data_IF_079641952336
#
_entry.id   IF_079641952336
#
_cell.length_a   1.000
_cell.length_b   1.000
_cell.length_c   1.000
_cell.angle_alpha   90.00
_cell.angle_beta   90.00
_cell.angle_gamma   90.00
#
_symmetry.space_group_name_H-M   'P 1'
#
loop_
_entity.id
_entity.type
_entity.pdbx_description
1 polymer ?
#
# COMPACT_ATOMS: atom_id res chain seq x y z
N UNK A 1 -8.62 4.85 -11.78
CA UNK A 1 -7.09 5.03 -11.83
C UNK A 1 -6.75 5.33 -10.51
N UNK A 2 -6.52 5.57 -9.43
CA UNK A 2 -5.63 6.05 -8.14
C UNK A 2 -5.55 4.70 -7.87
N UNK A 3 -6.18 3.43 -7.10
CA UNK A 3 -5.78 2.55 -6.70
C UNK A 3 -4.31 1.89 -7.45
N UNK A 4 -4.81 1.97 -9.00
CA UNK A 4 -3.69 1.12 -10.14
C UNK A 4 -2.55 1.83 -9.70
N UNK A 5 -2.09 3.00 -10.11
CA UNK A 5 -1.34 4.73 -9.40
C UNK A 5 -0.69 4.42 -8.11
N UNK A 6 -1.38 4.05 -6.88
CA UNK A 6 -0.61 3.60 -6.01
C UNK A 6 -0.32 1.90 -5.72
N UNK A 7 -0.89 1.26 -5.91
CA UNK A 7 -0.36 -0.45 -6.08
C UNK A 7 1.42 -0.03 -6.55
N UNK A 8 1.26 0.80 -8.09
CA UNK A 8 2.32 0.76 -8.46
C UNK A 8 3.56 1.51 -8.06
N UNK A 9 3.47 2.74 -7.01
CA UNK A 9 4.08 3.54 -5.85
C UNK A 9 4.71 2.29 -5.26
N UNK A 10 3.62 1.95 -4.91
CA UNK A 10 4.07 0.86 -3.33
C UNK A 10 4.99 -0.41 -3.83
N UNK A 11 5.11 -0.84 -4.91
CA UNK A 11 6.13 -1.51 -5.97
C UNK A 11 7.13 -1.04 -5.96
N UNK A 12 7.44 0.29 -6.78
CA UNK A 12 8.38 0.91 -6.68
C UNK A 12 9.14 1.35 -5.47
N UNK A 13 8.62 1.45 -3.90
CA UNK A 13 9.09 1.91 -3.12
C UNK A 13 9.51 0.42 -2.66
N UNK A 14 9.20 -0.76 -2.32
CA UNK A 14 9.08 -1.62 -1.94
C UNK A 14 10.84 -2.43 -2.70
N UNK A 15 10.58 -2.08 -3.85
CA UNK A 15 11.79 -2.25 -5.16
C UNK A 15 13.10 -1.69 -4.66
N UNK A 16 12.65 -0.51 -4.60
CA UNK A 16 14.11 0.83 -3.73
C UNK A 16 14.32 0.66 -2.57
N UNK A 17 13.89 -0.23 -1.38
CA UNK A 17 14.22 -0.44 -0.44
C UNK A 17 14.55 -2.17 -0.15
N UNK A 18 14.55 -2.50 -1.28
CA UNK A 18 15.02 -3.93 -1.53
C UNK A 18 13.87 -4.76 -0.22
N UNK A 19 12.88 -4.68 -0.64
CA UNK A 19 11.55 -4.94 0.74
C UNK A 19 11.87 -4.76 2.17
N UNK A 20 13.01 -4.11 2.61
CA UNK A 20 13.36 -4.16 3.78
C UNK A 20 12.28 -2.80 4.86
N UNK A 21 11.97 -1.59 4.54
CA UNK A 21 10.82 -0.55 4.85
C UNK A 21 9.71 -1.30 5.49
N UNK A 22 9.18 -1.76 4.16
CA UNK A 22 7.37 -2.13 4.63
C UNK A 22 7.28 -3.37 5.73
N UNK A 23 8.65 -3.91 5.95
CA UNK A 23 8.78 -5.34 6.64
C UNK A 23 8.51 -4.50 8.52
N UNK A 24 8.80 -3.36 8.78
CA UNK A 24 8.90 -2.83 9.72
C UNK A 24 7.52 -2.12 10.41
N UNK A 25 6.43 -2.32 9.37
CA UNK A 25 5.23 -1.70 9.81
C UNK A 25 3.96 -2.95 8.87
N UNK A 26 3.82 -3.94 9.71
CA UNK A 26 2.75 -4.89 9.79
C UNK A 26 1.47 -4.99 9.72
N UNK A 27 1.08 -3.65 10.05
CA UNK A 27 -0.53 -3.09 10.29
C UNK A 27 -1.01 -2.94 8.96
N UNK A 28 -0.27 -3.35 7.81
CA UNK A 28 -0.80 -3.18 6.03
C UNK A 28 -0.18 -4.20 5.81
N UNK A 29 -0.96 -4.86 4.79
CA UNK A 29 -0.90 -6.17 3.95
C UNK A 29 -0.13 -5.57 2.21
N UNK A 30 1.01 -5.28 2.77
CA UNK A 30 2.24 -4.72 1.51
C UNK A 30 1.91 -5.47 0.47
N UNK A 31 2.04 -6.75 0.20
CA UNK A 31 1.74 -7.26 -0.93
C UNK A 31 0.61 -7.41 -1.74
N UNK A 32 -0.59 -7.68 -0.48
CA UNK A 32 -1.98 -7.66 -1.55
C UNK A 32 -2.06 -5.84 -1.77
N UNK A 33 -1.60 -5.32 -1.50
CA UNK A 33 -1.56 -3.49 -1.48
C UNK A 33 -0.89 -3.43 -2.71
N UNK A 34 0.08 -3.79 -3.00
CA UNK A 34 0.66 -4.19 -4.57
C UNK A 34 0.35 -4.71 -5.57
N UNK A 35 -0.38 -5.73 -4.83
CA UNK A 35 -1.03 -6.55 -6.05
C UNK A 35 -2.62 -6.01 -6.68
N UNK A 36 -2.84 -5.22 -5.82
CA UNK A 36 -4.28 -4.66 -6.07
C UNK A 36 -4.50 -4.32 -7.99
N UNK A 37 -3.16 -3.17 -8.39
CA UNK A 37 -3.00 -2.44 -9.70
C UNK A 37 -3.42 -3.95 -10.50
N UNK A 38 -2.85 -5.11 -10.68
CA UNK A 38 -3.03 -6.33 -10.94
C UNK A 38 -4.36 -6.58 -11.67
N UNK A 39 -5.15 -6.63 -9.85
CA UNK A 39 -5.96 -7.09 -9.97
C UNK A 39 -7.58 -6.06 -11.15
N UNK A 40 -7.12 -5.06 -10.55
CA UNK A 40 -7.98 -3.76 -11.19
C UNK A 40 -7.70 -3.52 -12.72
N UNK A 41 -6.42 -3.91 -12.98
CA UNK A 41 -6.20 -3.22 -14.18
C UNK A 41 -6.24 -4.94 -15.49
N UNK A 42 -6.25 -5.80 -15.18
CA UNK A 42 -6.32 -7.16 -15.83
C UNK A 42 -7.46 -8.02 -15.69
N UNK A 43 -7.79 -8.18 -14.43
CA UNK A 43 -8.70 -9.21 -14.03
C UNK A 43 -9.98 -8.39 -13.09
N UNK A 44 -10.64 -7.14 -13.61
CA UNK A 44 -11.73 -6.22 -12.99
C UNK A 44 -12.83 -6.79 -13.55
N UNK A 45 -12.80 -7.49 -14.14
CA UNK A 45 -14.55 -8.60 -14.73
C UNK A 45 -14.75 -9.51 -13.64
N UNK A 46 -13.74 -9.68 -12.59
CA UNK A 46 -14.02 -10.37 -11.55
C UNK A 46 -13.84 -10.18 -10.49
N UNK A 47 -14.14 -8.05 -9.97
CA UNK A 47 -13.85 -7.88 -8.67
C UNK A 47 -15.34 -7.98 -8.45
N UNK A 48 -14.80 -8.22 -7.10
CA UNK A 48 -16.01 -8.00 -5.89
C UNK A 48 -16.46 -6.68 -5.70
N UNK A 49 -17.25 -5.97 -5.89
CA UNK A 49 -17.69 -4.60 -5.10
C UNK A 49 -17.75 -4.64 -4.27
N UNK A 50 -18.14 -5.67 -3.04
CA UNK A 50 -18.50 -5.66 -1.66
C UNK A 50 -17.02 -5.42 -1.10
N UNK A 51 -15.89 -6.58 -1.99
CA UNK A 51 -14.70 -6.49 -1.26
C UNK A 51 -13.58 -5.18 -1.69
N UNK A 52 -13.67 -4.21 -2.64
CA UNK A 52 -13.44 -3.42 -3.19
C UNK A 52 -13.71 -1.96 -2.44
N UNK A 53 -15.20 -2.21 -1.31
CA UNK A 53 -15.47 -1.04 -0.75
C UNK A 53 -15.54 -1.47 0.65
N UNK A 54 -15.27 -2.78 0.99
CA UNK A 54 -14.34 -2.82 2.63
C UNK A 54 -12.95 -2.53 2.58
N UNK A 55 -11.80 -2.69 1.35
CA UNK A 55 -10.68 -2.04 1.13
C UNK A 55 -10.74 -0.75 1.62
N UNK A 56 -11.44 -0.27 0.34
CA UNK A 56 -11.60 1.46 0.48
C UNK A 56 -12.38 1.69 1.89
N UNK A 57 -12.96 1.28 2.73
CA UNK A 57 -13.80 1.86 3.35
C UNK A 57 -12.76 1.28 5.26
N UNK A 58 -12.07 0.62 5.19
CA UNK A 58 -11.48 -0.07 6.25
C UNK A 58 -9.43 -0.73 5.74
N UNK A 59 -9.05 -0.36 4.73
CA UNK A 59 -7.92 -0.88 4.37
C UNK A 59 -7.01 0.57 4.18
N UNK A 60 -7.66 1.38 3.44
CA UNK A 60 -7.15 2.16 3.31
C UNK A 60 -6.30 3.55 3.63
N UNK A 61 -7.44 3.81 5.26
CA UNK A 61 -7.16 4.56 6.12
C UNK A 61 -6.21 4.05 6.75
N UNK A 62 -6.35 2.71 6.91
CA UNK A 62 -5.28 1.92 7.95
C UNK A 62 -4.02 2.04 7.09
N UNK A 63 -3.67 1.88 5.92
CA UNK A 63 -2.37 2.27 5.07
C UNK A 63 -1.82 3.76 5.10
N UNK A 64 -2.94 4.82 5.21
CA UNK A 64 -2.50 6.04 5.49
C UNK A 64 -2.10 6.49 6.35
N UNK A 65 -2.58 6.19 7.71
CA UNK A 65 -2.20 6.35 9.19
C UNK A 65 -0.74 5.92 9.28
N UNK A 66 -1.05 4.76 8.28
CA UNK A 66 0.90 3.76 8.39
C UNK A 66 2.00 4.64 7.47
N UNK A 67 1.76 4.97 6.71
CA UNK A 67 2.49 6.19 5.90
C UNK A 67 2.68 6.96 6.55
N UNK A 68 1.99 7.76 7.14
CA UNK A 68 2.12 9.10 7.81
C UNK A 68 3.44 8.64 9.28
N UNK A 69 2.90 7.38 10.00
CA UNK A 69 3.96 7.07 10.85
C UNK A 69 5.50 6.40 10.08
N UNK A 70 5.40 6.27 9.32
CA UNK A 70 6.32 6.20 8.45
C UNK A 70 7.74 6.81 8.41
N UNK A 71 6.79 8.06 7.53
CA UNK A 71 7.13 9.82 7.44
C UNK A 71 7.78 9.97 8.72
N UNK A 72 7.36 10.37 9.48
CA UNK A 72 7.39 11.23 10.82
C UNK A 72 8.77 9.82 11.41
N UNK A 73 8.95 8.48 11.30
CA UNK A 73 10.33 7.54 11.89
C UNK A 73 11.11 8.05 10.32
N UNK A 74 11.09 8.06 9.46
CA UNK A 74 12.21 8.33 8.86
C UNK A 74 12.37 9.81 8.67
N UNK A 75 11.89 10.93 9.50
CA UNK A 75 12.14 12.47 9.66
C UNK A 75 13.08 12.40 10.99
N UNK A 76 12.69 11.32 11.74
CA UNK A 76 13.22 11.06 12.94
C UNK A 76 14.81 10.77 13.03
N UNK A 77 14.53 9.86 11.88
CA UNK A 77 16.15 8.89 11.55
C UNK A 77 16.85 9.75 11.25
N UNK A 78 16.25 11.13 10.08
CA UNK A 78 17.19 11.63 9.61
C UNK A 78 17.99 12.76 10.47
N UNK A 79 16.99 12.89 11.66
CA UNK A 79 17.34 14.29 12.14
C UNK A 79 18.52 13.52 13.67
N UNK A 80 18.79 12.34 13.64
CA UNK A 80 19.60 11.96 14.64
C UNK A 80 20.92 11.53 14.17
#
# INVERSE_FOLDING_TARGET
MILIAAGEELKNIDRKTEGKLFQQYPAVRWRGAMGMRDVLAHTYFHVDAEQLFNICKNDIPTMIATLETMLSDLQQAERN
#
